data_IF_032854691172
#
_entry.id   IF_032854691172
#
_cell.length_a   1.000
_cell.length_b   1.000
_cell.length_c   1.000
_cell.angle_alpha   90.00
_cell.angle_beta   90.00
_cell.angle_gamma   90.00
#
_symmetry.space_group_name_H-M   'P 1'
#
loop_
_entity.id
_entity.type
_entity.pdbx_description
1 polymer ?
#
# COMPACT_ATOMS: atom_id res chain seq x y z
N UNK A 1 45.30 31.74 -21.65
CA UNK A 1 46.12 31.71 -20.84
C UNK A 1 45.76 33.34 -20.29
N UNK A 2 45.97 33.14 -18.55
CA UNK A 2 45.84 34.59 -18.06
C UNK A 2 46.67 35.93 -18.91
N UNK A 3 45.74 36.91 -19.01
CA UNK A 3 46.65 38.21 -19.76
C UNK A 3 46.65 39.14 -18.63
N UNK A 4 47.71 39.72 -18.32
CA UNK A 4 47.81 40.78 -16.89
C UNK A 4 47.09 42.28 -17.51
N UNK A 5 47.32 42.33 -18.65
CA UNK A 5 45.97 43.29 -19.14
C UNK A 5 44.52 42.77 -19.45
N UNK A 6 43.98 41.97 -18.89
CA UNK A 6 42.71 41.55 -18.89
C UNK A 6 42.29 42.04 -17.51
N UNK A 7 41.45 43.42 -17.05
CA UNK A 7 41.11 43.52 -15.78
C UNK A 7 39.89 42.86 -15.38
N UNK A 8 39.18 42.14 -16.10
CA UNK A 8 38.10 41.22 -16.34
C UNK A 8 38.40 39.44 -15.96
N UNK A 9 39.11 39.29 -16.04
CA UNK A 9 39.39 38.19 -15.99
C UNK A 9 39.39 37.03 -14.95
N UNK A 10 39.37 37.17 -13.94
CA UNK A 10 38.31 37.27 -12.90
C UNK A 10 36.96 37.23 -12.60
N UNK A 11 36.40 38.26 -13.35
CA UNK A 11 34.59 38.19 -13.31
C UNK A 11 34.52 36.99 -14.79
N UNK A 12 35.04 36.73 -15.44
CA UNK A 12 35.20 36.10 -16.67
C UNK A 12 35.06 34.90 -16.26
N UNK A 13 35.84 34.37 -15.40
CA UNK A 13 36.06 33.10 -14.48
C UNK A 13 34.95 32.74 -13.74
N UNK A 14 34.66 33.84 -12.95
CA UNK A 14 33.75 33.39 -12.16
C UNK A 14 32.30 33.52 -12.82
N UNK A 15 32.21 33.97 -13.78
CA UNK A 15 30.60 34.20 -14.61
C UNK A 15 30.96 32.93 -15.33
N UNK A 16 31.52 31.99 -15.91
CA UNK A 16 31.55 31.13 -16.60
C UNK A 16 31.32 29.77 -16.13
N UNK A 17 31.36 29.77 -14.56
CA UNK A 17 30.72 28.22 -14.01
C UNK A 17 32.00 27.38 -13.90
N UNK A 18 32.91 27.47 -14.64
CA UNK A 18 33.75 26.22 -15.38
C UNK A 18 34.56 26.10 -13.93
N UNK A 19 34.87 26.49 -13.00
CA UNK A 19 34.88 26.08 -11.65
C UNK A 19 34.47 25.52 -11.06
N UNK A 20 33.09 25.14 -11.02
CA UNK A 20 31.92 24.51 -10.49
C UNK A 20 31.04 23.27 -11.46
N UNK A 21 31.29 23.68 -12.45
CA UNK A 21 30.22 22.77 -13.40
C UNK A 21 31.12 22.25 -14.80
N UNK A 22 30.75 21.31 -15.19
CA UNK A 22 31.03 20.57 -16.96
C UNK A 22 29.89 19.42 -17.24
N UNK A 23 29.80 18.90 -18.32
CA UNK A 23 28.85 17.83 -18.44
C UNK A 23 29.34 16.55 -18.01
N UNK A 24 28.81 15.65 -17.37
CA UNK A 24 28.93 14.58 -17.52
C UNK A 24 29.79 13.48 -18.53
N UNK A 25 31.04 12.98 -18.96
CA UNK A 25 31.13 12.16 -19.81
C UNK A 25 31.67 10.76 -19.30
N UNK A 26 30.89 10.15 -17.99
CA UNK A 26 31.01 9.13 -17.42
C UNK A 26 30.37 7.93 -17.65
N UNK A 27 29.92 6.83 -17.24
CA UNK A 27 29.12 5.71 -17.63
C UNK A 27 27.78 5.42 -16.48
N UNK A 28 26.89 4.95 -16.63
CA UNK A 28 25.94 4.91 -15.47
C UNK A 28 26.38 4.53 -14.46
N UNK A 29 25.83 4.79 -13.28
CA UNK A 29 26.57 4.85 -11.88
C UNK A 29 27.88 5.31 -11.68
N UNK A 30 28.53 5.44 -12.77
CA UNK A 30 30.00 6.58 -12.27
C UNK A 30 30.18 7.21 -13.33
N UNK A 31 29.96 8.74 -12.68
CA UNK A 31 29.80 9.88 -13.39
C UNK A 31 31.30 10.59 -13.52
N UNK A 32 31.60 11.54 -14.06
CA UNK A 32 33.18 11.72 -14.75
C UNK A 32 32.35 13.41 -15.17
N UNK A 33 33.21 14.28 -13.98
CA UNK A 33 33.20 15.87 -14.30
C UNK A 33 34.63 16.08 -14.71
N UNK A 34 35.04 17.44 -15.63
CA UNK A 34 36.13 17.71 -15.78
C UNK A 34 36.29 19.59 -16.08
N UNK A 35 36.32 19.43 -14.60
CA UNK A 35 36.55 21.65 -14.16
C UNK A 35 37.77 21.84 -14.46
N UNK A 36 37.78 23.05 -15.27
CA UNK A 36 38.57 24.12 -15.19
C UNK A 36 38.86 25.09 -14.98
N UNK A 37 40.26 25.76 -14.34
CA UNK A 37 41.14 24.85 -14.20
C UNK A 37 40.90 23.70 -12.91
N UNK A 38 41.46 22.33 -13.27
CA UNK A 38 41.46 21.63 -12.32
C UNK A 38 41.65 21.56 -10.87
N UNK A 39 41.15 21.37 -9.84
CA UNK A 39 41.36 21.16 -8.65
C UNK A 39 42.42 20.30 -8.13
N UNK A 40 43.08 20.63 -7.19
CA UNK A 40 44.03 19.42 -6.58
C UNK A 40 43.92 18.81 -5.60
N UNK A 41 42.78 18.78 -5.23
CA UNK A 41 41.77 17.56 -4.16
C UNK A 41 40.12 17.96 -4.34
N UNK A 42 39.32 16.99 -3.87
CA UNK A 42 38.40 17.23 -2.96
C UNK A 42 38.26 17.94 -1.84
N UNK A 43 37.98 19.55 -1.88
CA UNK A 43 37.87 20.44 -0.56
C UNK A 43 36.31 19.95 -0.16
N UNK A 44 36.16 20.01 1.20
CA UNK A 44 35.15 19.96 1.85
C UNK A 44 34.03 21.77 1.55
N UNK A 45 32.84 20.98 1.18
CA UNK A 45 31.91 22.05 0.65
C UNK A 45 32.62 22.31 -0.95
N UNK A 46 33.10 21.03 -1.99
CA UNK A 46 32.99 22.04 -3.06
C UNK A 46 31.68 21.31 -3.76
N UNK A 47 31.44 22.13 -4.98
CA UNK A 47 29.99 22.26 -5.55
C UNK A 47 30.25 21.64 -6.96
N UNK A 48 30.29 20.83 -7.55
CA UNK A 48 30.09 20.37 -8.46
C UNK A 48 28.22 20.40 -9.10
N UNK A 49 28.28 20.95 -10.37
CA UNK A 49 27.45 21.13 -11.27
C UNK A 49 27.69 20.49 -12.58
N UNK A 50 26.23 19.38 -13.04
CA UNK A 50 27.00 18.78 -14.16
C UNK A 50 25.14 18.49 -15.05
N UNK A 51 25.71 18.04 -16.25
CA UNK A 51 24.28 17.38 -16.77
C UNK A 51 24.63 16.61 -16.93
N UNK A 52 23.71 15.08 -16.45
CA UNK A 52 23.86 13.87 -16.38
C UNK A 52 23.87 12.99 -17.61
N UNK A 53 24.87 12.48 -18.33
CA UNK A 53 24.70 11.71 -19.11
C UNK A 53 24.12 10.39 -19.67
N UNK A 54 23.93 9.75 -18.60
CA UNK A 54 23.53 7.96 -18.38
C UNK A 54 22.77 7.94 -17.14
N UNK A 55 21.38 7.61 -17.35
CA UNK A 55 20.37 7.49 -16.13
C UNK A 55 21.46 6.44 -15.14
N UNK A 56 21.23 6.82 -13.76
CA UNK A 56 21.73 5.67 -12.67
C UNK A 56 20.75 4.13 -12.42
N UNK A 57 21.33 3.52 -12.12
CA UNK A 57 20.79 1.91 -11.88
C UNK A 57 20.63 1.76 -10.33
N UNK A 58 21.46 2.52 -10.11
CA UNK A 58 21.53 2.20 -8.45
C UNK A 58 22.60 3.02 -7.91
N UNK A 59 23.02 2.50 -6.76
CA UNK A 59 24.54 3.10 -6.30
C UNK A 59 25.42 3.71 -6.82
N UNK A 60 26.00 5.00 -6.82
CA UNK A 60 26.78 5.79 -7.93
C UNK A 60 28.11 6.71 -7.48
N UNK A 61 28.58 6.76 -8.20
CA UNK A 61 30.18 7.71 -7.45
C UNK A 61 29.94 8.74 -8.45
N UNK A 62 30.37 9.96 -8.12
CA UNK A 62 31.56 10.99 -8.56
C UNK A 62 32.32 11.43 -8.94
N UNK A 63 33.58 11.22 -9.70
CA UNK A 63 34.97 11.49 -10.16
C UNK A 63 35.05 13.05 -10.83
N UNK A 64 35.88 14.12 -9.98
CA UNK A 64 36.05 14.85 -10.92
C UNK A 64 37.37 14.98 -11.06
N UNK A 65 38.16 15.72 -12.28
CA UNK A 65 39.31 15.39 -12.46
C UNK A 65 40.33 14.36 -12.61
N UNK A 66 39.88 12.73 -12.68
CA UNK A 66 40.43 11.83 -12.07
C UNK A 66 40.96 12.02 -10.94
N UNK A 67 40.49 12.48 -10.16
CA UNK A 67 40.85 12.89 -8.23
C UNK A 67 40.90 11.13 -7.54
N UNK A 68 40.37 10.77 -8.27
CA UNK A 68 39.47 9.31 -7.26
C UNK A 68 37.96 9.47 -7.22
N UNK A 69 37.03 8.27 -7.74
CA UNK A 69 35.81 8.40 -7.57
C UNK A 69 35.55 8.37 -5.99
N UNK A 70 34.35 9.49 -5.67
CA UNK A 70 33.58 9.43 -4.53
C UNK A 70 32.31 9.03 -4.40
N UNK A 71 31.88 7.82 -3.90
CA UNK A 71 30.31 7.95 -3.47
C UNK A 71 29.18 8.90 -3.41
N UNK A 72 27.94 9.02 -4.11
CA UNK A 72 27.25 9.73 -4.01
C UNK A 72 26.03 9.10 -3.35
N UNK A 73 25.79 10.09 -2.24
CA UNK A 73 24.56 9.84 -1.26
C UNK A 73 23.78 10.72 -0.84
N UNK A 74 22.35 10.38 0.00
CA UNK A 74 21.69 11.34 0.17
C UNK A 74 21.88 12.27 1.38
N UNK A 75 21.45 13.63 1.45
CA UNK A 75 22.29 14.47 2.28
C UNK A 75 21.21 14.45 3.63
N UNK A 76 19.92 13.83 3.64
CA UNK A 76 19.29 13.63 4.92
C UNK A 76 20.07 11.99 5.69
N UNK A 77 20.65 10.94 5.27
CA UNK A 77 21.39 9.75 5.94
C UNK A 77 21.78 9.16 5.63
N UNK A 78 22.57 10.07 4.75
CA UNK A 78 23.68 9.09 4.15
C UNK A 78 23.58 7.86 3.19
N UNK A 79 22.50 7.44 2.68
CA UNK A 79 21.68 6.13 1.79
C UNK A 79 21.98 6.30 0.80
N UNK A 80 22.66 4.71 -0.19
CA UNK A 80 22.66 5.04 -1.63
C UNK A 80 22.01 5.53 -2.29
N UNK A 81 22.35 6.12 -3.57
CA UNK A 81 21.36 6.42 -4.40
C UNK A 81 20.14 5.07 -5.02
N UNK A 82 19.17 5.63 -5.36
CA UNK A 82 18.24 4.39 -6.04
C UNK A 82 18.12 4.84 -7.63
N UNK A 83 17.87 3.73 -8.23
CA UNK A 83 17.42 3.49 -9.74
C UNK A 83 16.97 5.05 -10.34
N UNK A 84 17.22 5.78 -11.08
CA UNK A 84 16.84 7.10 -11.72
C UNK A 84 16.44 7.95 -11.25
N UNK A 85 17.37 8.08 -9.61
CA UNK A 85 17.43 9.75 -9.52
C UNK A 85 18.38 10.44 -10.05
N UNK A 86 19.11 9.98 -10.59
CA UNK A 86 20.36 10.82 -11.57
C UNK A 86 19.77 10.16 -13.20
N UNK A 87 18.68 10.97 -13.49
CA UNK A 87 18.59 10.99 -14.83
C UNK A 87 19.17 11.83 -16.08
N UNK A 88 19.13 11.26 -16.81
CA UNK A 88 20.14 11.36 -18.33
C UNK A 88 19.59 12.47 -18.95
N UNK A 89 19.98 13.51 -19.16
CA UNK A 89 19.93 15.13 -19.27
C UNK A 89 19.50 15.62 -18.67
N UNK A 90 19.06 15.51 -17.04
CA UNK A 90 18.67 16.17 -15.83
C UNK A 90 20.34 16.76 -15.43
N UNK A 91 19.98 18.51 -14.51
CA UNK A 91 21.22 18.76 -14.18
C UNK A 91 21.19 19.01 -12.69
N UNK A 92 22.55 18.25 -11.91
CA UNK A 92 22.33 17.61 -10.48
C UNK A 92 23.92 18.50 -10.04
N UNK A 93 23.52 18.96 -9.12
CA UNK A 93 24.04 19.56 -8.11
C UNK A 93 24.67 18.80 -7.01
N UNK A 94 25.59 18.53 -6.77
CA UNK A 94 26.52 17.57 -5.16
C UNK A 94 27.11 19.17 -4.81
N UNK A 95 27.49 18.52 -3.34
CA UNK A 95 28.62 19.00 -2.53
C UNK A 95 29.14 18.23 -1.60
N UNK A 96 30.40 18.12 -1.61
CA UNK A 96 31.57 16.95 -0.91
C UNK A 96 31.20 17.37 0.51
N UNK A 97 31.34 16.64 1.26
CA UNK A 97 31.21 16.95 2.92
C UNK A 97 32.57 16.34 3.42
N UNK A 98 33.52 15.85 2.82
CA UNK A 98 34.98 15.36 3.36
C UNK A 98 34.84 13.89 3.12
N UNK A 99 33.80 13.34 2.86
CA UNK A 99 33.88 11.56 2.35
C UNK A 99 32.71 11.46 1.28
N UNK A 100 31.91 12.11 1.23
CA UNK A 100 30.93 11.73 0.11
C UNK A 100 30.14 12.96 -0.54
N UNK A 101 29.70 12.44 -2.25
CA UNK A 101 29.66 13.71 -2.60
C UNK A 101 27.69 13.82 -2.23
N UNK A 102 27.34 14.79 -1.75
CA UNK A 102 25.54 14.83 -1.37
C UNK A 102 25.26 15.18 -2.50
N UNK A 103 23.83 14.52 -3.06
CA UNK A 103 23.08 14.73 -4.14
C UNK A 103 22.39 15.88 -3.37
N UNK A 104 22.23 17.13 -3.95
CA UNK A 104 21.72 18.45 -3.31
C UNK A 104 20.63 19.05 -3.87
N UNK A 105 20.78 18.37 -5.71
CA UNK A 105 19.46 18.69 -6.01
C UNK A 105 19.88 18.31 -7.23
N UNK A 106 18.47 17.56 -8.16
CA UNK A 106 18.34 17.03 -9.47
C UNK A 106 16.74 17.71 -10.41
N UNK A 107 16.98 18.16 -11.49
CA UNK A 107 16.10 18.58 -12.41
C UNK A 107 15.13 17.43 -12.85
N UNK A 108 15.79 16.28 -12.72
CA UNK A 108 14.75 15.47 -13.65
C UNK A 108 14.97 14.14 -12.54
N UNK A 109 15.58 14.06 -11.23
CA UNK A 109 15.46 12.81 -10.65
C UNK A 109 14.09 13.15 -9.81
N UNK A 110 13.52 11.88 -8.90
CA UNK A 110 12.31 11.76 -8.44
C UNK A 110 13.88 12.20 -6.64
N UNK A 111 13.19 13.14 -5.91
CA UNK A 111 14.29 13.31 -5.18
C UNK A 111 13.66 12.64 -4.03
N UNK A 112 13.91 11.30 -4.02
CA UNK A 112 13.16 10.74 -3.39
C UNK A 112 14.78 10.87 -1.82
N UNK A 113 14.13 12.02 -1.13
CA UNK A 113 14.91 11.79 0.04
C UNK A 113 13.94 11.10 1.07
N UNK A 114 15.11 9.63 1.39
CA UNK A 114 14.74 8.83 2.27
C UNK A 114 14.71 9.54 3.59
N UNK A 115 12.60 9.40 3.90
CA UNK A 115 11.55 10.62 4.97
C UNK A 115 11.16 11.88 4.59
N UNK A 116 11.13 11.74 3.28
CA UNK A 116 10.06 13.26 3.02
C UNK A 116 9.01 12.76 1.70
N UNK A 117 7.61 12.95 1.88
CA UNK A 117 6.86 12.57 1.62
C UNK A 117 7.14 12.75 -0.03
N UNK A 118 6.49 11.37 -0.92
CA UNK A 118 6.64 11.34 -2.25
C UNK A 118 5.41 12.01 -2.74
N UNK A 119 5.28 12.71 -3.61
CA UNK A 119 3.82 13.20 -4.79
C UNK A 119 4.36 12.14 -5.94
N UNK A 120 3.09 11.37 -5.87
CA UNK A 120 2.73 11.29 -7.41
C UNK A 120 2.58 12.60 -8.25
N UNK A 121 2.80 11.73 -9.63
CA UNK A 121 3.02 12.79 -10.67
C UNK A 121 1.99 12.49 -11.99
N UNK A 122 1.86 10.84 -11.55
CA UNK A 122 0.76 10.29 -12.43
C UNK A 122 0.18 8.74 -11.98
N UNK A 123 -0.60 8.21 -12.61
CA UNK A 123 -1.03 7.10 -11.85
C UNK A 123 0.50 5.72 -11.55
N UNK A 124 0.84 4.93 -10.84
CA UNK A 124 1.77 3.99 -11.02
C UNK A 124 0.84 2.77 -10.45
N UNK A 125 1.38 1.83 -11.41
CA UNK A 125 1.19 0.20 -11.26
C UNK A 125 2.38 -0.61 -10.43
N UNK A 126 1.83 -0.90 -9.54
CA UNK A 126 3.01 -2.50 -8.50
C UNK A 126 2.22 -3.76 -9.36
N UNK A 127 3.16 -4.36 -9.28
CA UNK A 127 3.07 -6.01 -9.42
C UNK A 127 4.19 -7.19 -8.28
N UNK A 128 2.97 -7.39 -7.75
CA UNK A 128 3.11 -8.94 -6.66
C UNK A 128 3.14 -10.06 -7.06
N UNK A 129 4.18 -11.19 -7.13
CA UNK A 129 3.87 -12.39 -7.36
C UNK A 129 4.68 -13.16 -6.03
N UNK A 130 3.67 -14.45 -5.68
CA UNK A 130 4.83 -14.95 -4.76
C UNK A 130 5.31 -15.63 -4.96
N UNK A 131 5.27 -16.21 -6.02
CA UNK A 131 6.34 -17.20 -6.89
C UNK A 131 7.66 -17.27 -7.65
N UNK A 132 7.74 -15.77 -8.45
CA UNK A 132 8.72 -15.61 -8.79
C UNK A 132 9.14 -13.94 -8.71
N UNK A 133 8.63 -13.40 -7.18
CA UNK A 133 8.58 -12.29 -6.63
C UNK A 133 10.17 -11.84 -5.57
N UNK A 134 10.42 -11.12 -6.15
CA UNK A 134 11.73 -10.57 -4.89
C UNK A 134 11.36 -9.28 -4.25
N UNK A 135 11.41 -9.43 -2.72
CA UNK A 135 10.99 -8.03 -1.98
C UNK A 135 12.44 -6.83 -2.38
N UNK A 136 13.76 -7.46 -2.72
CA UNK A 136 14.79 -6.56 -3.12
C UNK A 136 14.32 -5.65 -5.00
N UNK A 137 12.87 -6.42 -5.32
CA UNK A 137 12.93 -5.54 -6.67
C UNK A 137 11.93 -4.56 -6.45
N UNK A 138 11.65 -3.20 -7.18
CA UNK A 138 11.19 -2.59 -7.37
C UNK A 138 9.67 -2.45 -7.35
N UNK A 139 9.03 -3.39 -7.73
CA UNK A 139 7.35 -4.18 -8.27
C UNK A 139 7.19 -3.39 -9.06
N UNK A 140 8.01 -2.58 -10.34
CA UNK A 140 7.60 -1.78 -11.68
C UNK A 140 7.23 -3.05 -12.55
N UNK A 141 7.49 -3.95 -12.35
CA UNK A 141 7.30 -5.17 -13.54
C UNK A 141 6.74 -6.04 -13.81
N UNK A 142 6.12 -6.78 -14.27
CA UNK A 142 5.29 -8.40 -14.06
C UNK A 142 6.00 -9.63 -13.83
N UNK A 143 6.97 -9.55 -14.55
CA UNK A 143 7.96 -10.55 -14.80
C UNK A 143 9.58 -9.84 -14.44
N UNK A 144 10.54 -10.69 -13.83
CA UNK A 144 12.11 -10.32 -13.42
C UNK A 144 12.16 -9.99 -14.70
N UNK A 145 12.90 -8.50 -15.15
CA UNK A 145 13.88 -8.61 -16.67
C UNK A 145 15.55 -8.38 -16.31
N UNK A 146 15.31 -7.04 -15.49
CA UNK A 146 17.15 -6.95 -15.15
C UNK A 146 17.34 -6.01 -13.95
N UNK A 147 18.44 -6.27 -13.30
CA UNK A 147 19.04 -5.70 -12.22
C UNK A 147 17.83 -5.72 -10.97
N UNK A 148 17.11 -4.96 -10.63
CA UNK A 148 16.05 -4.87 -9.40
C UNK A 148 14.30 -4.89 -10.50
N UNK A 149 14.49 -5.10 -11.29
CA UNK A 149 12.91 -4.88 -12.37
C UNK A 149 12.05 -6.02 -11.99
N UNK A 150 11.10 -6.07 -11.29
CA UNK A 150 10.58 -7.36 -10.86
C UNK A 150 9.66 -7.33 -10.13
N UNK A 151 8.56 -7.63 -9.67
CA UNK A 151 7.42 -8.25 -9.48
C UNK A 151 7.82 -8.16 -7.65
N UNK A 152 7.45 -7.61 -6.78
CA UNK A 152 7.67 -7.63 -5.16
C UNK A 152 7.14 -8.96 -5.28
N UNK A 153 7.46 -9.65 -4.08
CA UNK A 153 7.13 -11.06 -3.42
C UNK A 153 6.23 -11.27 -2.67
N UNK A 154 6.06 -9.89 -1.64
CA UNK A 154 5.40 -9.76 -0.38
C UNK A 154 4.14 -8.84 -0.87
N UNK A 155 2.98 -8.85 0.02
CA UNK A 155 2.00 -7.41 -0.43
C UNK A 155 2.36 -6.68 0.61
N UNK A 156 2.81 -6.92 2.24
CA UNK A 156 3.55 -6.50 2.75
C UNK A 156 4.79 -5.65 2.16
N UNK A 157 5.73 -5.71 1.26
CA UNK A 157 6.72 -4.92 0.49
C UNK A 157 5.79 -3.97 -0.01
N UNK A 158 5.02 -4.01 -1.05
CA UNK A 158 4.25 -3.00 -1.78
C UNK A 158 3.40 -2.42 -0.63
N UNK A 159 2.54 -2.48 0.20
CA UNK A 159 2.43 -1.85 1.31
C UNK A 159 3.66 -0.72 1.75
N UNK A 160 4.48 -1.23 2.42
CA UNK A 160 5.96 -0.70 2.58
C UNK A 160 6.10 0.34 1.75
N UNK A 161 6.13 0.39 0.42
CA UNK A 161 6.64 0.62 -0.78
C UNK A 161 5.44 2.35 -0.48
N UNK A 162 4.14 2.01 -1.04
CA UNK A 162 3.31 2.73 -0.40
C UNK A 162 2.98 3.88 0.13
N UNK A 163 3.06 3.85 1.34
CA UNK A 163 3.17 4.52 2.63
C UNK A 163 3.88 5.33 2.25
N UNK A 164 5.31 5.55 1.98
CA UNK A 164 5.26 7.55 1.90
C UNK A 164 4.90 8.04 0.47
N UNK A 165 4.07 8.00 0.07
CA UNK A 165 3.45 8.38 -0.92
C UNK A 165 2.32 9.51 -0.64
N UNK A 166 2.51 10.59 -1.03
CA UNK A 166 1.76 11.46 -1.71
C UNK A 166 0.51 11.35 -2.64
N UNK A 167 -0.68 10.66 -2.78
CA UNK A 167 -1.15 10.76 -3.88
C UNK A 167 -1.53 11.35 -4.98
N UNK A 168 -1.49 13.06 -4.23
CA UNK A 168 -1.63 14.12 -5.21
C UNK A 168 -2.72 13.94 -6.22
N UNK A 169 -4.26 13.31 -6.22
CA UNK A 169 -4.95 13.27 -7.16
C UNK A 169 -5.11 11.55 -8.12
N UNK A 170 -3.82 10.89 -8.37
CA UNK A 170 -3.79 9.61 -9.07
C UNK A 170 -3.46 8.96 -7.96
N UNK A 171 -3.81 7.52 -8.94
CA UNK A 171 -4.02 6.14 -8.25
C UNK A 171 -3.04 5.32 -8.28
N UNK A 172 -2.79 4.07 -7.26
CA UNK A 172 -1.92 3.14 -7.37
C UNK A 172 -2.44 2.36 -7.73
N UNK A 173 -1.97 0.87 -8.65
CA UNK A 173 -2.90 -0.20 -8.47
C UNK A 173 -1.92 -0.86 -8.33
N UNK A 174 -2.00 -2.35 -7.50
CA UNK A 174 -1.19 -3.41 -7.43
C UNK A 174 -1.81 -4.38 -7.91
N UNK A 175 -1.12 -4.83 -8.40
CA UNK A 175 -1.41 -6.15 -9.60
C UNK A 175 -1.01 -7.84 -8.61
N UNK A 176 -1.52 -8.58 -8.60
CA UNK A 176 -1.09 -9.48 -7.92
C UNK A 176 -1.69 -10.56 -8.44
N UNK A 177 -0.27 -11.72 -8.75
CA UNK A 177 -0.67 -12.96 -9.21
C UNK A 177 -1.31 -13.65 -8.62
N UNK A 178 -1.84 -15.19 -9.05
CA UNK A 178 -2.11 -15.83 -8.63
C UNK A 178 -1.06 -16.49 -7.30
N UNK A 179 -1.66 -16.86 -5.87
CA UNK A 179 -0.57 -17.33 -5.17
C UNK A 179 -1.00 -17.66 -3.99
N UNK A 180 -0.20 -18.26 -2.77
CA UNK A 180 -0.64 -18.05 -1.53
C UNK A 180 0.78 -16.62 -0.93
N UNK A 181 -0.18 -15.59 -0.03
CA UNK A 181 0.63 -14.40 0.41
C UNK A 181 -0.21 -13.79 2.17
N UNK A 182 1.39 -13.82 2.96
CA UNK A 182 0.71 -13.91 3.98
C UNK A 182 0.02 -12.56 4.54
N UNK A 183 -0.28 -12.66 5.83
CA UNK A 183 -0.97 -11.20 6.13
C UNK A 183 -0.20 -10.36 6.10
N UNK A 184 -0.73 -8.52 5.72
CA UNK A 184 -0.09 -7.53 5.47
C UNK A 184 -1.40 -6.95 6.23
N UNK A 185 -0.29 -5.42 6.38
CA UNK A 185 -1.39 -4.19 6.66
C UNK A 185 -1.36 -3.37 5.40
N UNK A 186 -3.09 -2.68 5.31
CA UNK A 186 -2.96 -2.26 4.02
C UNK A 186 -2.27 -0.56 4.69
N UNK A 187 -1.60 0.02 3.21
CA UNK A 187 -0.67 1.31 3.26
C UNK A 187 -1.65 2.28 3.84
N UNK A 188 -0.77 3.38 4.44
CA UNK A 188 -2.26 4.81 4.77
C UNK A 188 -1.14 5.87 4.14
N UNK A 189 -1.25 5.97 2.73
CA UNK A 189 -0.71 7.13 1.96
C UNK A 189 -1.48 8.72 2.43
N UNK A 190 -0.39 9.74 2.20
CA UNK A 190 -1.55 10.78 2.45
C UNK A 190 -2.26 11.14 1.07
N UNK A 191 -2.84 12.38 0.56
CA UNK A 191 -3.55 12.96 -0.14
C UNK A 191 -4.61 12.20 -1.02
N UNK A 192 -5.36 13.49 -1.79
CA UNK A 192 -6.63 12.26 -2.69
C UNK A 192 -6.28 11.57 -3.50
N UNK A 193 -6.53 10.24 -4.08
CA UNK A 193 -6.27 9.02 -4.96
C UNK A 193 -6.74 7.93 -4.21
N UNK A 194 -6.84 6.72 -5.21
CA UNK A 194 -7.13 5.37 -4.53
C UNK A 194 -6.11 4.49 -4.58
N UNK A 195 -5.96 3.65 -3.70
CA UNK A 195 -5.16 2.24 -4.06
C UNK A 195 -5.61 0.95 -4.33
N UNK A 196 -5.79 0.76 -5.38
CA UNK A 196 -6.25 -0.87 -5.44
C UNK A 196 -5.54 -1.72 -5.85
N UNK A 197 -5.89 -2.92 -4.67
CA UNK A 197 -5.32 -3.94 -4.56
C UNK A 197 -6.06 -5.34 -5.61
N UNK A 198 -5.02 -5.55 -6.88
CA UNK A 198 -5.88 -6.42 -7.81
C UNK A 198 -5.78 -8.12 -8.00
N UNK A 199 -6.29 -8.99 -7.30
CA UNK A 199 -5.97 -10.25 -7.74
C UNK A 199 -6.77 -10.71 -8.59
N UNK A 200 -6.97 -12.25 -8.72
CA UNK A 200 -8.27 -13.06 -9.67
C UNK A 200 -9.30 -12.65 -9.34
N UNK A 201 -9.98 -11.56 -10.16
CA UNK A 201 -11.42 -11.59 -10.18
C UNK A 201 -12.69 -12.82 -10.48
N UNK A 202 -12.34 -13.55 -11.55
CA UNK A 202 -12.93 -14.87 -11.77
C UNK A 202 -12.96 -15.59 -10.66
N UNK A 203 -11.35 -15.97 -10.18
CA UNK A 203 -11.55 -16.91 -9.09
C UNK A 203 -10.60 -16.29 -7.79
N UNK A 204 -11.09 -15.68 -6.91
CA UNK A 204 -10.38 -15.08 -6.00
C UNK A 204 -9.87 -16.20 -4.93
N UNK A 205 -10.17 -17.22 -4.66
CA UNK A 205 -9.32 -18.52 -4.25
C UNK A 205 -7.92 -18.64 -4.81
N UNK A 206 -7.82 -17.97 -5.72
CA UNK A 206 -6.38 -18.16 -6.14
C UNK A 206 -4.95 -17.08 -5.84
N UNK A 207 -5.95 -16.14 -5.35
CA UNK A 207 -5.01 -15.34 -5.38
C UNK A 207 -5.81 -15.37 -2.98
N UNK A 208 -4.91 -16.04 -2.31
CA UNK A 208 -5.15 -16.48 -0.64
C UNK A 208 -4.30 -15.65 -0.40
N UNK A 209 -4.63 -14.58 0.52
CA UNK A 209 -4.06 -14.12 2.12
C UNK A 209 -4.24 -14.91 3.29
N UNK A 210 -3.79 -15.60 3.38
CA UNK A 210 -3.90 -16.77 4.87
C UNK A 210 -2.82 -16.34 6.12
N UNK A 211 -2.87 -16.81 7.51
CA UNK A 211 -2.10 -16.33 8.32
C UNK A 211 -2.71 -17.28 9.12
N UNK A 212 -1.77 -18.06 10.47
CA UNK A 212 -1.91 -18.37 11.72
C UNK A 212 -1.82 -17.17 12.57
N UNK A 213 -2.23 -17.26 13.90
CA UNK A 213 -2.51 -16.42 15.10
C UNK A 213 -2.49 -14.84 14.58
N UNK A 214 -2.68 -14.33 12.87
CA UNK A 214 -3.57 -13.13 13.01
C UNK A 214 -4.14 -12.89 11.92
N UNK A 215 -4.71 -11.58 11.95
CA UNK A 215 -5.43 -11.03 11.09
C UNK A 215 -4.89 -11.10 9.69
N UNK A 216 -5.52 -11.79 8.96
CA UNK A 216 -5.26 -11.69 7.06
C UNK A 216 -5.01 -10.41 6.53
N UNK A 217 -5.92 -9.52 6.80
CA UNK A 217 -5.23 -8.19 6.50
C UNK A 217 -6.67 -6.94 7.39
N UNK A 218 -5.25 -6.29 7.50
CA UNK A 218 -5.53 -5.28 8.82
C UNK A 218 -5.11 -3.30 8.11
N UNK A 219 -6.15 -2.90 8.96
CA UNK A 219 -6.01 -1.33 8.20
C UNK A 219 -6.57 -0.39 9.10
N UNK A 220 -5.79 0.58 9.29
CA UNK A 220 -6.11 2.21 9.96
C UNK A 220 -5.77 3.14 9.43
N UNK A 221 -6.63 3.96 9.10
CA UNK A 221 -5.71 5.51 8.56
C UNK A 221 -6.28 5.29 6.94
N UNK A 222 -6.25 4.33 6.57
CA UNK A 222 -5.79 3.70 5.15
C UNK A 222 -6.05 5.01 3.86
N UNK A 223 -6.77 6.07 4.42
CA UNK A 223 -7.24 6.99 2.92
C UNK A 223 -8.53 6.13 2.28
N UNK A 224 -8.89 6.02 0.87
CA UNK A 224 -9.75 5.32 0.19
C UNK A 224 -8.55 4.27 -0.44
N UNK A 225 -9.34 3.01 -0.18
CA UNK A 225 -8.75 2.03 -1.14
C UNK A 225 -9.65 0.63 -1.78
N UNK A 226 -9.33 0.38 -2.40
CA UNK A 226 -10.52 -1.08 -3.21
C UNK A 226 -9.65 -2.19 -3.06
N UNK A 227 -10.22 -3.75 -2.94
CA UNK A 227 -9.69 -4.58 -2.78
C UNK A 227 -10.76 -5.56 -3.46
N UNK A 228 -10.16 -6.27 -4.58
CA UNK A 228 -10.74 -7.38 -5.15
C UNK A 228 -10.49 -8.53 -5.94
N UNK A 229 -11.09 -9.88 -6.23
CA UNK A 229 -10.04 -11.07 -6.15
C UNK A 229 -9.38 -11.50 -5.53
N UNK A 230 -9.48 -11.34 -4.15
CA UNK A 230 -8.98 -12.23 -2.84
C UNK A 230 -9.50 -13.29 -2.22
N UNK A 231 -9.02 -14.22 -1.63
CA UNK A 231 -9.46 -15.32 -0.65
C UNK A 231 -9.19 -14.60 0.76
N UNK A 232 -9.51 -14.13 1.86
CA UNK A 232 -9.26 -13.94 2.92
C UNK A 232 -9.01 -15.12 3.82
N UNK A 233 -8.33 -15.80 4.33
CA UNK A 233 -8.64 -16.65 5.89
C UNK A 233 -7.54 -16.81 6.99
N UNK A 234 -8.02 -16.39 8.17
CA UNK A 234 -6.99 -16.72 9.41
C UNK A 234 -7.43 -17.92 10.19
N UNK A 235 -6.62 -17.79 11.03
CA UNK A 235 -6.43 -19.13 12.03
C UNK A 235 -5.92 -18.79 13.08
N UNK A 236 -5.56 -19.98 14.13
CA UNK A 236 -5.17 -19.85 15.04
C UNK A 236 -5.74 -19.27 16.54
N UNK A 237 -5.20 -19.16 17.32
CA UNK A 237 -5.56 -18.57 18.86
C UNK A 237 -5.35 -17.48 19.11
N UNK A 238 -6.12 -16.68 19.71
CA UNK A 238 -6.18 -15.45 20.36
C UNK A 238 -4.98 -14.89 21.10
N UNK A 239 -4.53 -15.78 21.79
CA UNK A 239 -3.04 -15.56 23.30
C UNK A 239 -2.27 -15.49 22.63
N UNK A 240 -1.66 -15.91 21.43
CA UNK A 240 -0.40 -16.04 20.59
C UNK A 240 -0.05 -14.34 20.39
N UNK A 241 -1.10 -13.79 19.77
CA UNK A 241 -0.53 -12.19 19.64
C UNK A 241 -1.54 -11.30 20.23
N UNK A 242 -2.75 -11.75 20.55
CA UNK A 242 -3.57 -10.71 21.24
C UNK A 242 -4.47 -10.16 19.66
N UNK A 243 -4.39 -10.78 18.54
CA UNK A 243 -4.90 -10.08 17.36
C UNK A 243 -6.71 -10.91 17.36
N UNK A 244 -7.51 -9.65 16.88
CA UNK A 244 -8.68 -10.35 16.67
C UNK A 244 -8.95 -11.16 15.62
N UNK A 245 -8.08 -12.16 15.05
CA UNK A 245 -8.00 -12.84 13.87
C UNK A 245 -8.93 -13.22 12.90
N UNK A 246 -9.09 -11.99 12.66
CA UNK A 246 -9.92 -11.77 11.63
C UNK A 246 -9.61 -12.07 9.91
N UNK A 247 -10.26 -12.11 9.33
CA UNK A 247 -10.07 -11.97 7.40
C UNK A 247 -9.49 -10.42 7.17
N UNK A 248 -10.15 -9.77 7.59
CA UNK A 248 -10.55 -8.51 7.45
C UNK A 248 -10.68 -7.62 9.04
N UNK A 249 -9.30 -6.60 9.27
CA UNK A 249 -10.41 -5.59 10.88
C UNK A 249 -9.74 -4.32 10.08
N UNK A 250 -10.85 -3.36 9.89
CA UNK A 250 -10.02 -2.29 9.72
C UNK A 250 -11.20 -1.77 10.71
N UNK A 251 -9.97 -0.39 10.90
CA UNK A 251 -10.86 0.67 12.35
C UNK A 251 -9.81 1.90 12.22
N UNK A 252 -10.55 3.05 13.06
CA UNK A 252 -9.65 4.23 12.82
C UNK A 252 -10.38 5.11 11.69
N UNK A 253 -10.76 6.75 12.07
CA UNK A 253 -11.15 7.87 11.03
C UNK A 253 -10.19 7.91 10.04
N UNK A 254 -10.65 7.91 8.84
CA UNK A 254 -10.14 8.06 7.30
C UNK A 254 -9.83 7.04 6.71
N UNK A 255 -10.88 5.59 7.39
CA UNK A 255 -10.23 4.33 6.47
C UNK A 255 -11.81 3.54 5.88
N UNK A 256 -11.80 4.22 4.28
CA UNK A 256 -12.54 3.54 3.50
C UNK A 256 -12.14 2.43 2.65
N UNK A 257 -12.63 1.34 2.74
CA UNK A 257 -12.46 -0.16 1.53
C UNK A 257 -13.55 -0.04 1.11
N UNK A 258 -12.89 -0.54 -0.26
CA UNK A 258 -14.55 -1.09 -0.93
C UNK A 258 -14.29 -2.54 -1.59
N UNK A 259 -14.66 -3.36 -1.61
CA UNK A 259 -14.68 -4.42 -1.89
C UNK A 259 -15.24 -4.87 -3.34
N UNK A 260 -14.34 -5.60 -4.33
CA UNK A 260 -14.67 -6.65 -5.37
C UNK A 260 -15.05 -7.33 -5.44
N UNK A 261 -15.21 -8.65 -6.22
CA UNK A 261 -15.31 -10.10 -6.01
C UNK A 261 -14.25 -10.42 -5.11
N UNK A 262 -14.54 -10.86 -3.95
CA UNK A 262 -13.70 -11.77 -2.57
C UNK A 262 -14.54 -13.27 -2.66
N UNK A 263 -13.51 -13.91 -1.77
CA UNK A 263 -14.16 -15.70 -1.11
C UNK A 263 -13.46 -15.18 0.22
N UNK A 264 -14.09 -15.60 1.43
CA UNK A 264 -14.19 -15.03 2.85
C UNK A 264 -13.85 -16.81 3.39
N UNK A 265 -12.94 -17.39 3.50
CA UNK A 265 -12.23 -18.98 3.76
C UNK A 265 -12.89 -18.82 5.40
N UNK A 266 -13.26 -18.02 5.99
CA UNK A 266 -13.18 -18.39 7.58
C UNK A 266 -12.38 -18.18 8.39
N UNK A 267 -12.55 -17.47 9.63
CA UNK A 267 -11.68 -16.98 10.41
C UNK A 267 -12.20 -16.84 11.98
N UNK A 268 -11.41 -17.61 13.30
CA UNK A 268 -11.70 -17.44 14.67
C UNK A 268 -12.69 -16.24 14.86
N UNK A 269 -12.12 -14.99 14.70
CA UNK A 269 -13.19 -13.87 14.99
C UNK A 269 -14.01 -13.69 14.08
N UNK A 270 -13.89 -12.18 13.90
CA UNK A 270 -15.37 -12.16 13.06
C UNK A 270 -14.73 -12.00 11.33
N UNK A 271 -15.13 -12.60 10.34
CA UNK A 271 -14.67 -12.20 9.04
C UNK A 271 -14.17 -10.91 8.03
N UNK A 272 -15.15 -9.94 8.21
CA UNK A 272 -15.21 -8.58 8.22
C UNK A 272 -15.76 -8.14 10.05
N UNK A 273 -14.23 -6.92 10.33
CA UNK A 273 -14.84 -6.36 11.24
C UNK A 273 -14.20 -4.94 10.59
N UNK A 274 -15.40 -3.80 11.23
CA UNK A 274 -15.33 -2.63 10.82
C UNK A 274 -15.33 -1.58 12.35
N UNK A 275 -14.37 -0.61 12.48
CA UNK A 275 -14.88 0.25 13.82
C UNK A 275 -13.90 1.45 14.02
N UNK A 276 -14.94 1.83 15.05
CA UNK A 276 -13.73 3.05 15.05
C UNK A 276 -13.99 4.18 14.04
N UNK A 277 -15.46 4.28 13.74
CA UNK A 277 -15.26 5.71 12.62
C UNK A 277 -15.07 5.27 11.01
N UNK A 278 -14.34 3.96 10.94
CA UNK A 278 -13.74 3.47 9.65
C UNK A 278 -15.33 2.92 8.88
N UNK A 279 -14.53 2.78 7.79
CA UNK A 279 -16.25 2.74 6.96
C UNK A 279 -15.47 1.37 5.78
N UNK A 280 -16.57 0.36 5.62
CA UNK A 280 -16.33 -0.75 4.33
C UNK A 280 -17.60 -0.42 3.19
N UNK A 281 -17.77 -0.70 1.90
CA UNK A 281 -18.43 -1.10 1.07
C UNK A 281 -17.95 -2.07 0.56
N UNK A 282 -19.30 -2.87 0.59
CA UNK A 282 -19.21 -4.10 -0.45
C UNK A 282 -20.01 -3.49 -1.89
N UNK A 283 -19.00 -3.50 -3.00
CA UNK A 283 -19.31 -3.24 -4.24
C UNK A 283 -20.38 -4.08 -4.88
N UNK A 284 -20.94 -3.22 -6.20
CA UNK A 284 -22.08 -3.79 -7.10
C UNK A 284 -21.50 -3.27 -8.51
N UNK A 285 -22.22 -4.26 -9.10
CA UNK A 285 -22.26 -5.60 -9.23
C UNK A 285 -20.89 -6.68 -8.90
N UNK A 286 -21.47 -7.09 -7.76
CA UNK A 286 -19.68 -8.03 -7.51
C UNK A 286 -20.28 -9.89 -6.61
N UNK A 287 -19.44 -10.81 -7.23
CA UNK A 287 -19.77 -11.96 -6.25
C UNK A 287 -18.97 -12.24 -4.88
N UNK A 288 -19.66 -12.38 -4.06
CA UNK A 288 -19.03 -12.97 -2.60
C UNK A 288 -19.09 -14.45 -2.54
N UNK A 289 -17.98 -15.15 -2.13
CA UNK A 289 -18.13 -15.65 -1.69
C UNK A 289 -17.95 -16.19 0.20
N UNK A 290 -18.64 -17.03 0.66
CA UNK A 290 -18.28 -17.26 1.99
C UNK A 290 -18.29 -19.06 1.89
N UNK A 291 -16.82 -19.41 2.39
CA UNK A 291 -16.51 -21.34 2.44
C UNK A 291 -15.87 -21.31 3.26
N UNK A 292 -16.15 -20.59 4.78
CA UNK A 292 -15.65 -20.76 5.92
C UNK A 292 -16.53 -20.38 7.48
N UNK A 293 -15.97 -21.12 8.33
CA UNK A 293 -16.61 -20.47 9.29
C UNK A 293 -16.42 -19.37 10.24
N UNK A 294 -16.69 -18.99 11.08
CA UNK A 294 -16.53 -18.36 12.76
C UNK A 294 -17.17 -18.10 13.39
N UNK A 295 -16.80 -18.95 14.52
CA UNK A 295 -16.99 -19.45 15.93
C UNK A 295 -16.33 -18.58 16.82
N UNK A 296 -15.68 -17.38 16.78
CA UNK A 296 -15.79 -16.53 17.77
C UNK A 296 -14.32 -16.98 18.53
N UNK A 297 -13.42 -15.99 19.22
CA UNK A 297 -12.62 -16.59 20.38
C UNK A 297 -12.90 -15.97 21.44
N UNK A 298 -12.12 -15.88 22.54
CA UNK A 298 -12.29 -15.35 23.82
C UNK A 298 -12.77 -14.06 23.90
N UNK A 299 -12.11 -13.54 23.02
CA UNK A 299 -12.24 -11.60 23.21
C UNK A 299 -12.55 -10.79 21.99
N UNK A 300 -12.91 -11.75 20.77
CA UNK A 300 -13.65 -11.59 19.65
C UNK A 300 -14.65 -12.55 18.95
N UNK A 301 -15.83 -11.45 18.76
CA UNK A 301 -16.80 -12.30 18.48
C UNK A 301 -16.81 -13.28 16.53
N UNK A 302 -17.93 -14.14 16.49
CA UNK A 302 -17.78 -15.10 15.85
C UNK A 302 -18.98 -14.13 14.52
N UNK A 303 -18.06 -13.60 13.16
CA UNK A 303 -19.63 -13.20 12.63
C UNK A 303 -19.24 -13.27 11.09
N UNK A 304 -20.00 -12.72 10.07
CA UNK A 304 -19.75 -12.48 8.56
C UNK A 304 -19.18 -11.25 8.30
N UNK A 305 -20.21 -10.09 8.95
CA UNK A 305 -19.61 -9.17 9.33
C UNK A 305 -20.34 -8.18 10.33
N UNK A 306 -19.09 -7.50 10.82
CA UNK A 306 -19.08 -7.22 12.46
C UNK A 306 -19.11 -5.19 12.41
N UNK A 307 -20.01 -4.69 12.15
CA UNK A 307 -19.61 -3.48 12.58
C UNK A 307 -19.70 -2.86 13.80
N UNK A 308 -18.52 -2.19 14.89
CA UNK A 308 -18.47 -1.74 16.05
C UNK A 308 -17.93 -0.27 16.42
N UNK A 309 -18.06 0.09 17.30
CA UNK A 309 -17.43 1.54 18.06
C UNK A 309 -17.69 2.65 16.41
N UNK A 310 -18.76 2.70 16.35
CA UNK A 310 -19.00 4.01 15.51
C UNK A 310 -18.55 3.06 13.92
N UNK A 311 -18.28 2.30 13.53
CA UNK A 311 -17.64 1.88 11.68
C UNK A 311 -19.27 1.72 11.51
N UNK A 312 -19.04 1.52 9.76
CA UNK A 312 -20.07 1.80 9.20
C UNK A 312 -19.59 0.51 8.16
N UNK A 313 -20.81 -0.94 7.85
CA UNK A 313 -20.84 -0.99 6.70
C UNK A 313 -21.78 -1.01 5.88
N UNK A 314 -21.70 -0.99 4.15
CA UNK A 314 -22.28 -1.01 3.59
C UNK A 314 -22.82 -1.60 2.29
N UNK A 315 -23.55 -1.51 1.91
CA UNK A 315 -23.41 -1.66 0.08
C UNK A 315 -24.62 -0.44 -1.01
N UNK A 316 -24.16 -0.28 -2.29
CA UNK A 316 -25.11 0.31 -3.21
C UNK A 316 -26.24 -0.63 -2.89
N UNK A 317 -27.63 -0.08 -2.84
CA UNK A 317 -29.19 -0.63 -2.85
C UNK A 317 -29.73 -0.62 -4.09
N UNK A 318 -28.95 0.04 -4.65
CA UNK A 318 -29.81 -0.07 -6.26
C UNK A 318 -29.26 -1.47 -7.22
N UNK A 319 -28.39 -1.83 -6.48
CA UNK A 319 -27.89 -3.22 -7.48
C UNK A 319 -26.96 -3.93 -6.20
N UNK A 320 -27.47 -4.55 -5.88
CA UNK A 320 -27.36 -5.25 -4.07
C UNK A 320 -26.25 -6.86 -5.67
N UNK A 321 -25.31 -7.20 -4.41
CA UNK A 321 -24.01 -8.34 -4.83
C UNK A 321 -25.28 -9.72 -4.87
N UNK A 322 -24.48 -10.66 -5.12
CA UNK A 322 -24.58 -12.24 -4.96
C UNK A 322 -23.73 -12.67 -3.79
N UNK A 323 -24.21 -13.35 -2.69
CA UNK A 323 -23.26 -13.77 -1.93
C UNK A 323 -23.60 -15.03 -1.74
N UNK A 324 -22.73 -16.12 -1.89
CA UNK A 324 -23.13 -17.50 -2.30
C UNK A 324 -22.41 -18.02 -0.95
N UNK A 325 -22.97 -19.36 -0.13
CA UNK A 325 -22.37 -20.05 1.01
C UNK A 325 -21.94 -21.27 0.65
N UNK A 326 -21.25 -21.53 -0.15
CA UNK A 326 -20.26 -22.72 -0.96
C UNK A 326 -20.15 -24.04 0.05
N UNK A 327 -20.37 -23.92 1.66
CA UNK A 327 -20.31 -25.14 2.58
C UNK A 327 -20.97 -24.75 3.93
N UNK A 328 -21.56 -25.92 4.54
CA UNK A 328 -21.75 -25.67 5.82
C UNK A 328 -20.89 -24.50 6.67
N UNK A 329 -21.20 -23.66 7.05
CA UNK A 329 -20.27 -22.88 8.22
C UNK A 329 -21.63 -22.55 9.35
N UNK A 330 -20.77 -22.51 10.54
CA UNK A 330 -21.18 -21.85 11.87
C UNK A 330 -20.34 -20.29 11.98
N UNK A 331 -21.38 -19.66 12.48
CA UNK A 331 -21.41 -18.03 13.07
C UNK A 331 -21.79 -18.06 14.32
N UNK A 332 -20.69 -17.54 15.29
CA UNK A 332 -21.64 -17.46 16.83
C UNK A 332 -22.47 -16.31 17.10
N UNK A 333 -22.13 -15.12 16.84
CA UNK A 333 -22.42 -13.97 17.24
C UNK A 333 -23.98 -13.79 15.84
N UNK A 334 -23.74 -14.07 15.08
CA UNK A 334 -24.14 -13.89 13.63
C UNK A 334 -23.95 -13.42 12.06
N UNK A 335 -24.82 -13.30 10.96
CA UNK A 335 -24.69 -12.85 9.63
C UNK A 335 -23.56 -11.57 9.95
N UNK A 336 -25.09 -10.78 9.99
CA UNK A 336 -24.18 -9.33 10.73
C UNK A 336 -24.78 -8.68 12.05
N UNK A 337 -23.45 -8.01 12.56
CA UNK A 337 -23.65 -7.80 13.53
C UNK A 337 -23.46 -6.45 13.81
N UNK A 338 -23.35 -5.11 14.68
CA UNK A 338 -23.81 -3.61 14.66
C UNK A 338 -23.85 -3.84 16.22
N UNK A 339 -22.55 -3.31 17.10
CA UNK A 339 -22.70 -2.60 18.15
C UNK A 339 -21.89 -1.35 18.62
N UNK A 340 -22.47 -0.91 19.38
CA UNK A 340 -21.73 0.65 19.82
C UNK A 340 -21.50 1.60 18.96
N UNK A 341 -22.82 2.17 18.67
CA UNK A 341 -23.23 3.21 18.03
C UNK A 341 -22.90 3.24 16.43
N UNK A 342 -22.23 1.67 15.78
CA UNK A 342 -22.37 1.42 14.94
C UNK A 342 -23.58 1.79 13.75
N UNK A 343 -23.44 1.37 12.52
CA UNK A 343 -23.89 1.39 11.24
C UNK A 343 -23.64 -0.31 10.45
N UNK A 344 -24.78 -0.96 10.11
CA UNK A 344 -24.60 -2.43 9.37
C UNK A 344 -25.60 -2.41 8.58
N UNK A 345 -25.33 -2.33 7.28
CA UNK A 345 -26.30 -2.70 6.11
C UNK A 345 -25.72 -3.55 5.19
N UNK A 346 -26.53 -4.82 4.39
CA UNK A 346 -25.65 -5.85 3.44
C UNK A 346 -27.20 -6.30 2.62
N UNK A 347 -27.26 -5.23 2.00
CA UNK A 347 -28.73 -5.70 0.65
C UNK A 347 -27.39 -7.14 -0.31
N UNK A 348 -27.91 -7.90 -0.37
CA UNK A 348 -27.61 -9.18 -1.20
C UNK A 348 -29.13 -10.26 -1.74
N UNK A 349 -28.59 -10.56 -2.74
CA UNK A 349 -29.13 -12.31 -2.51
C UNK A 349 -28.22 -13.43 -2.31
N UNK A 350 -28.67 -13.72 -1.41
CA UNK A 350 -27.77 -15.14 -0.82
C UNK A 350 -28.38 -16.31 -1.88
N UNK A 351 -27.11 -17.27 -2.31
CA UNK A 351 -27.33 -18.29 -2.46
C UNK A 351 -26.80 -19.54 -1.10
N UNK A 352 -27.55 -20.28 -1.50
CA UNK A 352 -27.86 -21.45 0.11
C UNK A 352 -27.44 -20.77 1.04
N UNK A 353 -28.51 -19.97 1.46
CA UNK A 353 -28.96 -19.52 3.01
C UNK A 353 -28.81 -20.85 4.18
N UNK A 354 -29.32 -21.56 3.33
CA UNK A 354 -29.64 -22.80 4.36
C UNK A 354 -28.30 -23.46 5.10
N UNK A 355 -26.88 -22.88 4.49
CA UNK A 355 -25.91 -23.83 4.48
C UNK A 355 -25.47 -22.97 6.26
N UNK A 356 -26.13 -21.94 6.71
CA UNK A 356 -25.58 -21.32 7.82
C UNK A 356 -26.22 -21.80 8.85
N UNK A 357 -25.46 -21.72 10.14
CA UNK A 357 -25.60 -22.01 11.00
C UNK A 357 -25.30 -20.86 12.04
N UNK A 358 -26.35 -20.08 12.71
CA UNK A 358 -25.83 -19.48 14.01
C UNK A 358 -27.07 -18.26 13.79
N UNK A 359 -26.86 -17.08 14.32
CA UNK A 359 -27.61 -16.16 14.13
C UNK A 359 -27.80 -15.49 13.03
N UNK A 360 -29.15 -14.59 12.59
CA UNK A 360 -29.10 -13.94 11.34
C UNK A 360 -28.61 -12.72 11.63
N UNK A 361 -28.95 -11.65 12.64
CA UNK A 361 -28.19 -10.24 13.21
C UNK A 361 -28.76 -10.10 14.76
N UNK A 362 -27.31 -9.59 15.33
CA UNK A 362 -27.40 -9.06 16.44
C UNK A 362 -27.09 -7.53 16.87
N UNK A 363 -27.58 -7.01 16.96
CA UNK A 363 -27.84 -5.26 17.14
C UNK A 363 -27.56 -5.04 19.03
N UNK A 364 -26.65 -4.59 19.18
CA UNK A 364 -26.62 -3.78 20.46
C UNK A 364 -25.91 -2.56 20.73
N UNK A 365 -26.36 -1.57 21.72
CA UNK A 365 -25.51 -0.54 22.20
C UNK A 365 -25.72 0.56 21.29
N UNK A 366 -27.34 0.54 20.79
CA UNK A 366 -27.35 1.58 19.93
C UNK A 366 -26.71 1.32 18.61
N UNK A 367 -26.29 -0.09 18.53
CA UNK A 367 -25.74 -0.10 16.87
C UNK A 367 -26.64 -0.06 15.82
N UNK A 368 -26.92 0.24 14.77
CA UNK A 368 -28.48 -0.08 13.75
C UNK A 368 -27.84 -1.16 12.51
N UNK A 369 -28.79 -1.80 12.53
CA UNK A 369 -28.69 -2.91 11.12
C UNK A 369 -29.86 -2.78 9.96
N UNK A 370 -29.45 -2.02 9.03
CA UNK A 370 -30.63 -2.18 8.36
C UNK A 370 -30.65 -3.13 6.97
N UNK A 371 -31.83 -3.42 6.67
CA UNK A 371 -32.25 -4.30 5.92
C UNK A 371 -33.15 -4.23 4.92
N UNK A 372 -33.40 -2.37 5.32
CA UNK A 372 -34.23 -1.60 3.90
C UNK A 372 -35.97 -2.61 3.92
N UNK A 373 -36.80 -2.53 5.51
CA UNK A 373 -37.74 -3.34 5.69
C UNK A 373 -37.73 -4.55 4.70
N UNK A 374 -36.51 -5.24 4.77
CA UNK A 374 -36.95 -6.90 4.01
C UNK A 374 -37.18 -7.81 4.83
N UNK A 375 -37.32 -7.36 5.89
CA UNK A 375 -38.25 -8.23 7.16
C UNK A 375 -37.59 -9.02 7.96
N UNK A 376 -37.53 -9.94 9.23
CA UNK A 376 -36.49 -10.26 9.80
C UNK A 376 -36.23 -11.23 9.72
N UNK A 377 -36.62 -12.28 8.84
CA UNK A 377 -35.77 -13.35 8.44
C UNK A 377 -34.91 -13.45 6.95
N UNK A 378 -34.79 -12.06 6.61
CA UNK A 378 -33.99 -11.70 5.83
C UNK A 378 -32.25 -12.27 5.56
N UNK A 379 -31.57 -12.20 6.72
CA UNK A 379 -30.11 -12.23 6.58
C UNK A 379 -30.32 -14.10 6.83
N UNK A 380 -29.10 -14.41 6.21
CA UNK A 380 -28.94 -16.15 6.54
C UNK A 380 -28.61 -16.28 8.22
N UNK A 381 -29.40 -17.86 7.96
CA UNK A 381 -29.33 -17.94 9.50
C UNK A 381 -30.02 -19.16 9.86
N UNK A 382 -29.83 -20.40 10.92
CA UNK A 382 -30.41 -20.93 11.38
C UNK A 382 -31.31 -20.39 13.06
N UNK A 383 -31.04 -19.52 13.54
CA UNK A 383 -31.33 -19.30 15.10
C UNK A 383 -31.94 -17.58 14.68
N UNK A 384 -32.49 -17.05 15.08
CA UNK A 384 -33.81 -15.92 15.63
C UNK A 384 -32.97 -14.87 15.71
N UNK A 385 -32.92 -13.80 15.19
CA UNK A 385 -32.02 -12.28 15.22
C UNK A 385 -32.26 -11.97 17.05
N UNK A 386 -31.39 -10.79 17.15
CA UNK A 386 -31.71 -10.12 18.41
C UNK A 386 -31.04 -8.68 18.25
N UNK A 387 -32.50 -8.17 19.10
CA UNK A 387 -31.92 -6.64 19.05
C UNK A 387 -32.10 -6.57 21.00
N UNK A 388 -30.88 -5.42 21.53
CA UNK A 388 -30.58 -5.69 22.93
C UNK A 388 -30.08 -4.16 23.04
N UNK A 389 -30.13 -3.80 24.26
CA UNK A 389 -29.77 -1.88 24.87
C UNK A 389 -30.16 -1.07 23.76
N UNK A 390 -30.75 -0.71 23.29
CA UNK A 390 -30.84 0.31 22.52
C UNK A 390 -30.61 0.10 20.44
N UNK A 391 -30.26 -1.29 20.55
CA UNK A 391 -29.82 -1.79 19.17
C UNK A 391 -31.31 -2.12 18.03
N UNK A 392 -30.91 -1.23 16.80
CA UNK A 392 -32.21 -1.53 15.79
C UNK A 392 -31.96 -2.43 14.97
N UNK A 393 -33.52 -2.70 14.40
CA UNK A 393 -33.31 -4.12 13.06
C UNK A 393 -34.32 -2.97 12.01
N UNK A 394 -34.11 -2.78 10.95
CA UNK A 394 -34.80 -1.86 10.19
C UNK A 394 -35.20 -2.70 8.76
#
# INVERSE_FOLDING_TARGET
>A
MPDDGDLHQLAKAVQSQLLISDDDAGTSNAYQVTMTPAPTAYFKYMTVVCKIGNTNTGASVLNVNAMGPKPIRHPADNSELSAGELKQGAIACFIYDGVYFHLVWSSGGAASVSGGTIYLTKPVDFYVDANIGNDTYDGLSAAFTTGIHGPFRTLQKASNTINPYNLNGFDVRVHVADGNYGAFRLPSPSGTGTVSWLGNNPSPANCLVYTDNYTAVSGSQIGNQIMQGFKLKSSGVWTVNNDPLCCLYLSGNMSTLSFGNMEFGGSPGAMVSVGRSAALYFGAPAQYIVSGSSPGNPEWIGAFVYAFQGGQIGNNTLNPPTITVTAAISLQQGWIVSWGSSMAQQYATFANPGNVTGRKFYSSLNGVISSSGSGINYYPGSVAGLTDTGGQYA
#
